data_IF_416285667420
#
_entry.id   IF_416285667420
#
_cell.length_a   1.000
_cell.length_b   1.000
_cell.length_c   1.000
_cell.angle_alpha   90.00
_cell.angle_beta   90.00
_cell.angle_gamma   90.00
#
_symmetry.space_group_name_H-M   'P 1'
#
loop_
_entity.id
_entity.type
_entity.pdbx_description
1 polymer ?
#
# COMPACT_ATOMS: atom_id res chain seq x y z
N UNK A 1 14.05 -4.26 -9.21
CA UNK A 1 14.70 -4.51 -7.66
C UNK A 1 14.35 -3.91 -7.10
N UNK A 2 14.04 -3.77 -5.41
CA UNK A 2 13.50 -2.95 -4.43
C UNK A 2 14.82 -2.53 -3.90
N UNK A 3 16.02 -2.94 -3.20
CA UNK A 3 17.08 -2.70 -3.06
C UNK A 3 17.71 -2.05 -3.60
N UNK A 4 18.83 -1.46 -3.60
CA UNK A 4 19.85 -0.76 -4.27
C UNK A 4 21.34 -0.99 -3.62
N UNK A 5 22.19 -1.97 -4.67
CA UNK A 5 23.60 -2.00 -4.74
C UNK A 5 23.01 -3.42 -4.29
N UNK A 6 22.30 -3.97 -4.74
CA UNK A 6 21.65 -5.63 -4.56
C UNK A 6 23.11 -6.40 -5.29
N UNK A 7 23.55 -7.40 -4.27
CA UNK A 7 24.75 -8.29 -4.43
C UNK A 7 23.99 -9.25 -5.15
N UNK A 8 24.86 -9.24 -6.61
CA UNK A 8 24.12 -10.60 -7.33
C UNK A 8 25.69 -11.54 -7.43
N UNK A 9 25.20 -12.97 -6.90
CA UNK A 9 26.35 -13.75 -6.51
C UNK A 9 26.24 -14.60 -7.74
N UNK A 10 27.44 -15.54 -7.30
CA UNK A 10 27.86 -16.91 -7.86
C UNK A 10 27.49 -18.09 -7.33
N UNK A 11 26.92 -18.16 -5.92
CA UNK A 11 25.98 -18.87 -5.07
C UNK A 11 24.68 -18.69 -4.23
N UNK A 12 23.94 -19.69 -3.92
CA UNK A 12 22.41 -19.25 -3.38
C UNK A 12 23.27 -18.64 -1.66
N UNK A 13 24.14 -18.07 -1.20
CA UNK A 13 24.77 -17.59 -0.18
C UNK A 13 25.13 -16.55 0.29
N UNK A 14 25.31 -15.37 1.08
CA UNK A 14 26.06 -14.07 2.02
C UNK A 14 26.96 -14.09 1.45
N UNK A 15 27.68 -14.92 1.59
CA UNK A 15 29.20 -14.57 1.74
C UNK A 15 29.79 -15.65 0.76
N UNK A 16 28.90 -15.66 -0.87
CA UNK A 16 29.28 -16.03 -1.68
C UNK A 16 30.12 -14.73 -3.07
N UNK A 17 31.26 -15.59 -3.78
CA UNK A 17 31.72 -14.30 -4.57
C UNK A 17 30.44 -13.04 -5.48
N UNK A 18 30.53 -11.84 -5.36
CA UNK A 18 29.88 -11.09 -6.04
C UNK A 18 30.27 -10.94 -6.92
N UNK A 19 29.44 -11.35 -8.40
CA UNK A 19 29.17 -10.91 -9.48
C UNK A 19 28.86 -9.74 -10.27
N UNK A 20 27.81 -9.06 -9.41
CA UNK A 20 27.69 -7.70 -9.88
C UNK A 20 27.02 -7.22 -8.66
N UNK A 21 27.18 -5.41 -8.73
CA UNK A 21 26.03 -5.21 -8.06
C UNK A 21 24.58 -3.99 -8.43
N UNK A 22 23.37 -5.05 -8.69
CA UNK A 22 22.08 -4.55 -9.40
C UNK A 22 21.83 -2.94 -8.51
N UNK A 23 21.30 -2.20 -9.10
CA UNK A 23 20.57 -0.87 -8.76
C UNK A 23 19.15 -0.78 -8.61
N UNK A 24 18.50 0.12 -7.71
CA UNK A 24 17.00 -0.29 -7.37
C UNK A 24 16.14 0.02 -9.02
N UNK A 25 15.46 -0.80 -9.21
CA UNK A 25 14.65 -0.81 -10.60
C UNK A 25 15.08 -1.82 -11.27
N UNK A 26 16.32 -2.00 -11.55
CA UNK A 26 16.95 -3.45 -12.19
C UNK A 26 15.94 -4.17 -12.26
N UNK A 27 15.87 -4.62 -13.58
CA UNK A 27 15.02 -5.91 -13.93
C UNK A 27 15.61 -7.22 -14.06
N UNK A 28 15.71 -8.21 -13.56
CA UNK A 28 16.11 -9.76 -13.47
C UNK A 28 14.53 -10.99 -14.00
N UNK A 29 15.71 -11.59 -15.19
CA UNK A 29 14.42 -12.78 -15.25
C UNK A 29 14.66 -13.93 -14.25
N UNK A 30 13.45 -14.51 -13.58
CA UNK A 30 13.73 -15.41 -12.20
C UNK A 30 13.69 -16.70 -12.98
N UNK A 31 14.99 -17.77 -13.16
CA UNK A 31 14.45 -18.53 -13.68
C UNK A 31 14.40 -20.18 -12.85
N UNK A 32 14.81 -19.87 -11.40
CA UNK A 32 14.04 -20.98 -9.98
C UNK A 32 14.69 -20.76 -8.45
N UNK A 33 13.49 -20.78 -7.81
CA UNK A 33 13.54 -20.76 -6.38
C UNK A 33 14.40 -21.48 -6.16
N UNK A 34 14.99 -21.32 -4.99
CA UNK A 34 16.14 -22.51 -4.12
C UNK A 34 15.72 -23.16 -3.10
N UNK A 35 16.09 -23.79 -2.62
CA UNK A 35 15.67 -23.77 -1.17
C UNK A 35 16.72 -23.91 -0.11
N UNK A 36 17.93 -22.55 -0.31
CA UNK A 36 18.63 -22.04 0.59
C UNK A 36 17.81 -20.54 0.97
N UNK A 37 17.22 -20.42 2.15
CA UNK A 37 17.24 -19.45 2.28
C UNK A 37 17.66 -18.33 3.69
N UNK A 38 17.18 -17.07 3.52
CA UNK A 38 18.26 -16.23 4.64
C UNK A 38 17.21 -15.48 5.00
N UNK A 39 17.16 -14.92 6.58
CA UNK A 39 16.58 -13.74 7.08
C UNK A 39 16.72 -12.45 6.51
N UNK A 40 15.56 -11.54 5.97
CA UNK A 40 15.97 -10.52 5.33
C UNK A 40 14.74 -9.73 5.84
N UNK A 41 14.57 -8.38 6.54
CA UNK A 41 13.83 -7.33 6.93
C UNK A 41 12.74 -8.15 7.90
N UNK A 42 12.96 -9.11 8.98
CA UNK A 42 12.06 -9.95 9.78
C UNK A 42 11.68 -11.33 8.59
N UNK A 43 11.60 -11.26 7.57
CA UNK A 43 10.89 -12.39 6.63
C UNK A 43 11.92 -13.51 6.40
N UNK A 44 11.71 -14.56 5.96
CA UNK A 44 12.65 -15.74 5.78
C UNK A 44 12.34 -15.79 4.27
N UNK A 45 13.51 -15.65 3.68
CA UNK A 45 13.34 -15.48 2.03
C UNK A 45 14.30 -16.45 1.14
N UNK A 46 13.62 -17.41 0.04
CA UNK A 46 14.52 -17.98 -0.73
C UNK A 46 15.54 -16.87 -1.62
N UNK A 47 16.59 -17.66 -1.78
CA UNK A 47 17.70 -16.91 -3.11
C UNK A 47 16.85 -17.78 -4.34
N UNK A 48 16.90 -16.56 -5.26
CA UNK A 48 16.24 -17.35 -6.37
C UNK A 48 17.88 -17.36 -7.38
N UNK A 49 17.87 -18.20 -8.35
CA UNK A 49 18.69 -18.27 -9.97
C UNK A 49 18.26 -17.65 -10.57
N UNK A 50 18.52 -16.25 -10.74
CA UNK A 50 17.89 -15.03 -12.18
C UNK A 50 19.08 -15.21 -13.48
N UNK A 51 18.74 -14.35 -14.09
CA UNK A 51 19.60 -14.76 -14.96
C UNK A 51 19.66 -12.88 -15.85
N UNK A 52 20.44 -12.13 -15.78
CA UNK A 52 20.88 -10.79 -15.65
C UNK A 52 21.83 -10.58 -16.79
N UNK A 53 21.30 -10.03 -18.02
CA UNK A 53 22.46 -9.66 -19.08
C UNK A 53 22.90 -10.66 -19.31
N UNK A 54 22.55 -12.02 -19.22
CA UNK A 54 22.91 -13.58 -20.40
C UNK A 54 23.84 -14.13 -19.01
N UNK A 55 24.09 -13.02 -17.97
CA UNK A 55 25.24 -14.42 -16.97
C UNK A 55 23.82 -14.71 -15.78
N UNK A 56 23.98 -15.99 -15.68
CA UNK A 56 23.30 -16.68 -14.13
C UNK A 56 23.95 -16.63 -12.94
N UNK A 57 23.11 -16.13 -11.92
CA UNK A 57 23.54 -15.83 -10.35
C UNK A 57 22.82 -16.05 -9.59
N UNK A 58 22.46 -15.37 -8.61
CA UNK A 58 21.97 -15.46 -7.11
C UNK A 58 21.36 -14.37 -6.58
N UNK A 59 20.05 -14.50 -6.20
CA UNK A 59 19.75 -12.85 -5.92
C UNK A 59 18.92 -13.62 -4.47
N UNK A 60 18.90 -12.82 -3.02
CA UNK A 60 17.93 -12.82 -2.18
C UNK A 60 16.65 -12.37 -2.30
N UNK A 61 15.65 -13.08 -1.98
CA UNK A 61 14.14 -13.21 -2.49
C UNK A 61 13.54 -11.86 -1.71
N UNK A 62 13.82 -11.39 -0.69
CA UNK A 62 13.67 -10.20 0.19
C UNK A 62 13.41 -8.56 -0.85
N UNK A 63 14.74 -8.99 -1.52
CA UNK A 63 15.48 -7.48 -2.19
C UNK A 63 14.73 -7.65 -3.96
N UNK A 64 13.83 -8.18 -3.95
CA UNK A 64 12.55 -8.05 -5.23
C UNK A 64 11.90 -7.57 -4.74
N UNK A 65 11.47 -6.52 -5.53
CA UNK A 65 9.94 -5.38 -5.50
C UNK A 65 8.81 -7.08 -5.44
N UNK A 66 8.41 -6.31 -4.54
CA UNK A 66 6.15 -7.16 -4.76
C UNK A 66 5.77 -6.91 -6.18
N UNK A 67 5.78 -5.82 -6.66
CA UNK A 67 5.11 -4.57 -7.69
C UNK A 67 6.12 -3.27 -7.93
N UNK A 68 5.54 -2.86 -9.38
CA UNK A 68 6.54 -1.30 -9.46
C UNK A 68 5.00 -0.92 -9.86
N UNK A 69 4.85 0.44 -9.67
CA UNK A 69 4.02 1.49 -10.08
C UNK A 69 4.74 2.71 -10.18
N UNK A 70 3.69 3.16 -11.08
CA UNK A 70 4.14 4.82 -11.97
C UNK A 70 3.70 5.94 -11.56
N UNK A 71 3.52 6.61 -10.69
CA UNK A 71 2.69 8.18 -10.85
C UNK A 71 3.54 9.14 -11.55
N UNK A 72 3.37 9.85 -12.52
CA UNK A 72 3.90 11.04 -13.38
C UNK A 72 4.92 10.52 -13.89
N UNK A 73 5.48 9.80 -14.19
CA UNK A 73 7.21 9.14 -14.26
C UNK A 73 7.97 8.61 -13.39
N UNK A 74 7.74 9.00 -12.27
CA UNK A 74 8.02 8.50 -10.98
C UNK A 74 7.94 6.84 -10.80
N UNK A 75 8.91 6.03 -10.48
CA UNK A 75 8.91 4.48 -10.21
C UNK A 75 8.85 4.44 -8.65
N UNK A 76 7.45 3.77 -7.83
CA UNK A 76 7.23 3.41 -6.88
C UNK A 76 7.42 1.54 -6.25
N UNK A 77 8.60 1.44 -5.73
CA UNK A 77 8.86 -0.35 -5.68
C UNK A 77 8.08 -0.75 -3.77
N UNK A 78 7.53 -2.06 -3.78
CA UNK A 78 7.05 -2.39 -2.68
C UNK A 78 7.62 -3.79 -2.60
N UNK A 79 8.19 -3.52 -1.40
CA UNK A 79 8.49 -5.04 -0.78
C UNK A 79 7.89 -5.24 0.76
N UNK A 80 7.66 -6.18 1.79
CA UNK A 80 7.13 -6.49 2.68
C UNK A 80 8.63 -6.55 3.92
N UNK A 81 8.07 -5.85 5.27
CA UNK A 81 8.94 -6.27 6.12
C UNK A 81 8.08 -6.39 7.40
N UNK A 82 9.14 -7.55 8.41
CA UNK A 82 8.40 -7.77 9.48
C UNK A 82 9.43 -6.86 10.69
N UNK A 83 8.85 -6.84 12.11
CA UNK A 83 9.08 -6.04 13.19
C UNK A 83 8.63 -7.20 14.20
N UNK A 84 8.92 -8.03 14.88
CA UNK A 84 8.52 -9.17 15.81
C UNK A 84 7.01 -9.29 14.97
N UNK A 85 5.87 -9.35 15.32
CA UNK A 85 4.79 -9.76 14.82
C UNK A 85 3.97 -8.66 13.79
N UNK A 86 4.29 -8.10 14.12
CA UNK A 86 3.52 -6.67 13.03
C UNK A 86 4.47 -6.77 11.72
N UNK A 87 3.44 -6.84 10.83
CA UNK A 87 3.97 -6.74 9.06
C UNK A 87 3.32 -5.27 8.52
N UNK A 88 4.87 -4.89 7.87
CA UNK A 88 4.74 -3.40 7.41
C UNK A 88 5.36 -3.71 5.58
N UNK A 89 4.50 -2.65 4.57
CA UNK A 89 4.91 -2.65 3.44
C UNK A 89 5.85 -1.39 3.02
N UNK A 90 6.78 -1.53 2.54
CA UNK A 90 8.06 -0.70 2.69
C UNK A 90 7.60 -0.05 1.34
N UNK A 91 8.33 1.00 0.92
CA UNK A 91 7.70 1.85 -0.15
C UNK A 91 8.97 2.75 -0.74
N UNK A 92 9.69 2.45 -1.83
CA UNK A 92 11.11 3.16 -2.29
C UNK A 92 10.54 3.68 -3.21
N UNK A 93 11.02 4.77 -3.87
CA UNK A 93 11.25 5.71 -5.58
C UNK A 93 12.48 6.42 -4.80
N UNK A 94 13.30 6.48 -6.30
CA UNK A 94 13.72 7.96 -6.73
C UNK A 94 12.87 9.20 -6.58
N UNK A 95 13.32 10.23 -6.66
CA UNK A 95 12.90 11.75 -6.44
C UNK A 95 13.88 12.21 -6.52
N UNK A 96 13.93 13.52 -7.96
CA UNK A 96 14.98 14.29 -8.12
C UNK A 96 16.93 13.85 -7.78
N UNK A 97 17.01 11.96 -7.99
CA UNK A 97 17.97 11.38 -7.83
C UNK A 97 17.73 11.18 -6.65
N UNK A 98 17.79 11.25 -5.23
CA UNK A 98 17.70 10.76 -4.14
C UNK A 98 16.40 9.46 -3.85
N UNK A 99 17.07 8.52 -3.15
CA UNK A 99 15.89 7.63 -2.47
C UNK A 99 14.92 8.00 -1.88
N UNK A 100 14.03 7.91 -1.80
CA UNK A 100 12.85 8.22 -0.54
C UNK A 100 12.26 6.21 -0.18
N UNK A 101 12.00 6.75 1.08
CA UNK A 101 11.80 5.30 1.56
C UNK A 101 11.03 5.96 2.80
N UNK A 102 9.39 5.26 2.31
CA UNK A 102 8.26 5.05 3.18
C UNK A 102 8.00 3.77 3.95
N UNK A 103 7.03 3.56 5.28
CA UNK A 103 7.47 2.81 5.88
C UNK A 103 5.83 2.40 6.67
N UNK A 104 4.90 1.32 6.12
CA UNK A 104 3.26 1.79 6.70
C UNK A 104 3.59 0.29 7.20
N UNK A 105 2.31 0.66 8.48
CA UNK A 105 1.88 -0.74 8.98
C UNK A 105 0.61 -0.90 7.96
N UNK A 106 0.72 -3.11 8.04
CA UNK A 106 -0.11 -3.56 6.95
C UNK A 106 -1.20 -4.45 8.50
N UNK A 107 -2.59 -4.25 8.04
CA UNK A 107 -3.20 -5.50 8.90
C UNK A 107 -2.94 -6.95 8.26
N UNK A 108 -3.20 -7.21 7.01
CA UNK A 108 -2.55 -8.14 6.64
C UNK A 108 -1.69 -8.45 5.07
N UNK A 109 -1.27 -9.09 4.45
CA UNK A 109 -0.08 -9.59 3.49
C UNK A 109 -1.01 -9.53 2.06
N UNK A 110 -2.50 -9.91 2.47
CA UNK A 110 -3.20 -10.09 1.05
C UNK A 110 -3.68 -8.77 0.60
N UNK A 111 -2.88 -8.13 0.13
CA UNK A 111 -3.00 -6.73 -1.15
C UNK A 111 -2.73 -6.72 -2.02
N UNK A 112 -3.36 -6.04 -2.64
CA UNK A 112 -3.11 -5.37 -4.40
C UNK A 112 -2.79 -3.73 -4.30
N UNK A 113 -2.02 -3.50 -4.84
CA UNK A 113 -1.62 -2.07 -4.87
C UNK A 113 -1.99 -1.56 -6.17
N UNK A 114 -2.87 -0.32 -6.35
CA UNK A 114 -2.86 0.16 -7.64
C UNK A 114 -2.49 1.97 -7.88
N UNK A 115 -2.27 2.13 -9.08
CA UNK A 115 -2.04 3.19 -9.10
C UNK A 115 -3.27 4.71 -9.90
N UNK A 116 -3.55 4.88 -9.21
CA UNK A 116 -4.56 6.31 -9.76
C UNK A 116 -3.59 7.80 -10.19
N UNK A 117 -4.34 8.42 -11.35
CA UNK A 117 -4.06 9.90 -11.34
C UNK A 117 -4.63 10.70 -9.87
N UNK A 118 -4.66 11.80 -10.51
CA UNK A 118 -4.70 12.86 -9.36
C UNK A 118 -6.63 12.70 -9.01
N UNK A 119 -7.25 11.85 -10.08
CA UNK A 119 -8.62 11.44 -9.33
C UNK A 119 -9.82 13.10 -9.59
N UNK A 120 -9.18 14.20 -10.23
CA UNK A 120 -9.32 15.00 -10.32
C UNK A 120 -9.49 16.55 -9.11
N UNK A 121 -8.44 15.95 -8.82
CA UNK A 121 -7.71 16.92 -7.99
C UNK A 121 -6.49 17.76 -8.68
N UNK A 122 -6.41 19.10 -8.48
CA UNK A 122 -5.27 19.83 -8.52
C UNK A 122 -4.50 19.48 -7.42
N UNK A 123 -2.43 19.59 -8.07
CA UNK A 123 -1.43 19.93 -7.36
C UNK A 123 -1.84 18.61 -6.07
N UNK A 124 -2.15 17.56 -6.99
CA UNK A 124 -1.58 16.21 -6.55
C UNK A 124 -1.40 15.35 -7.80
N UNK A 125 -0.47 14.43 -7.46
CA UNK A 125 0.36 13.85 -8.96
C UNK A 125 -0.27 12.60 -8.88
N UNK A 126 -0.81 11.69 -7.74
CA UNK A 126 -1.42 10.62 -8.24
C UNK A 126 -1.46 10.06 -6.79
N UNK A 127 -2.55 8.62 -6.81
CA UNK A 127 -2.46 8.25 -5.65
C UNK A 127 -2.00 7.03 -5.64
N UNK A 128 -1.59 5.86 -4.60
CA UNK A 128 -0.96 5.01 -4.39
C UNK A 128 -1.91 4.35 -3.88
N UNK A 129 -2.87 3.60 -4.21
CA UNK A 129 -4.05 2.85 -3.36
C UNK A 129 -3.69 1.04 -2.84
N UNK A 130 -3.27 1.01 -1.35
CA UNK A 130 -3.33 -0.37 -1.03
C UNK A 130 -4.51 -0.86 -0.52
N UNK A 131 -5.02 -2.11 -1.44
CA UNK A 131 -6.55 -2.50 -0.99
C UNK A 131 -5.99 -4.04 -0.80
N UNK A 132 -7.18 -3.77 0.59
CA UNK A 132 -7.10 -5.29 1.45
C UNK A 132 -7.98 -6.43 0.75
N UNK A 133 -7.87 -7.59 0.25
CA UNK A 133 -8.41 -8.81 0.10
C UNK A 133 -8.65 -9.06 1.43
N UNK A 134 -10.25 -9.09 1.28
CA UNK A 134 -11.14 -10.08 2.46
C UNK A 134 -10.62 -11.38 2.50
N UNK A 135 -9.87 -11.72 3.55
CA UNK A 135 -9.41 -13.34 4.23
C UNK A 135 -10.59 -14.53 4.62
N UNK A 136 -11.71 -13.54 5.55
CA UNK A 136 -13.15 -14.26 6.09
C UNK A 136 -13.99 -13.26 6.12
N UNK A 137 -15.12 -14.03 5.86
CA UNK A 137 -16.66 -12.69 6.63
C UNK A 137 -16.09 -12.53 8.00
N UNK A 138 -16.20 -10.53 7.80
CA UNK A 138 -16.11 -10.07 9.30
C UNK A 138 -14.38 -9.97 9.54
N UNK A 139 -14.24 -9.87 8.68
CA UNK A 139 -13.00 -9.09 8.07
C UNK A 139 -12.82 -7.78 8.24
N UNK A 140 -11.50 -6.84 8.64
CA UNK A 140 -11.52 -5.36 8.42
C UNK A 140 -11.59 -5.48 6.29
N UNK A 141 -12.10 -4.98 5.90
CA UNK A 141 -11.96 -4.61 4.36
C UNK A 141 -11.95 -3.11 4.70
N UNK A 142 -10.83 -2.75 3.26
CA UNK A 142 -11.08 -1.23 2.90
C UNK A 142 -9.73 -1.20 2.33
N UNK A 143 -8.48 0.00 2.43
CA UNK A 143 -7.54 0.01 2.36
C UNK A 143 -6.66 1.17 2.91
N UNK A 144 -5.93 1.83 2.64
CA UNK A 144 -4.74 2.65 2.62
C UNK A 144 -4.30 3.44 1.39
N UNK A 145 -5.27 4.77 1.29
CA UNK A 145 -4.60 6.24 0.07
C UNK A 145 -3.46 6.46 0.41
N UNK A 146 -2.50 6.43 -0.01
CA UNK A 146 -1.25 7.14 -0.12
C UNK A 146 -1.17 8.59 -0.89
N UNK A 147 -1.60 9.90 -0.96
CA UNK A 147 -1.41 10.35 -1.96
C UNK A 147 -0.05 11.26 -2.23
N UNK A 148 0.16 11.38 -3.34
CA UNK A 148 1.48 11.45 -4.01
C UNK A 148 1.59 13.00 -4.13
N UNK A 149 2.54 13.67 -3.83
CA UNK A 149 2.47 14.75 -4.07
C UNK A 149 4.30 15.07 -3.64
N UNK A 150 4.83 15.51 -4.77
CA UNK A 150 6.46 15.89 -4.91
C UNK A 150 7.31 15.01 -4.57
N UNK A 151 6.94 13.78 -4.61
CA UNK A 151 7.82 13.02 -4.30
C UNK A 151 7.30 12.68 -2.75
N UNK A 152 6.66 12.77 -1.60
CA UNK A 152 6.07 12.97 -0.38
C UNK A 152 4.37 11.55 -0.86
N UNK A 153 4.40 11.06 0.11
CA UNK A 153 3.38 9.98 0.50
C UNK A 153 2.59 10.82 1.80
N UNK A 154 1.20 10.94 1.43
CA UNK A 154 0.07 11.18 2.27
C UNK A 154 -0.99 10.31 2.80
N UNK A 155 -0.76 9.86 4.16
CA UNK A 155 -1.18 8.23 3.97
C UNK A 155 -2.98 8.39 4.47
N UNK A 156 -3.77 7.76 4.42
CA UNK A 156 -5.23 7.87 4.40
C UNK A 156 -5.62 6.46 4.74
N UNK A 157 -5.70 6.00 5.97
CA UNK A 157 -6.23 4.09 6.25
C UNK A 157 -7.51 4.43 6.38
N UNK A 158 -8.74 3.93 5.32
CA UNK A 158 -9.87 3.80 5.49
C UNK A 158 -10.61 2.28 5.78
N UNK A 159 -11.32 2.38 6.84
CA UNK A 159 -11.57 1.06 7.55
C UNK A 159 -13.36 0.46 6.88
N UNK A 160 -13.26 -0.56 6.58
CA UNK A 160 -15.07 -1.18 6.68
C UNK A 160 -15.12 -2.27 7.56
N UNK A 161 -16.36 -2.71 7.86
CA UNK A 161 -16.17 -4.08 8.62
C UNK A 161 -18.06 -4.20 8.27
N UNK A 162 -18.24 -5.69 8.32
CA UNK A 162 -19.60 -6.07 8.32
C UNK A 162 -20.14 -7.26 8.93
N UNK A 163 -20.67 -7.07 9.98
CA UNK A 163 -21.62 -8.37 10.80
C UNK A 163 -23.24 -8.21 10.46
N UNK A 164 -23.10 -9.28 9.68
CA UNK A 164 -24.58 -9.89 8.57
C UNK A 164 -25.19 -9.53 9.32
N UNK A 165 -25.66 -9.77 10.68
CA UNK A 165 -26.91 -10.42 11.47
C UNK A 165 -26.49 -8.74 12.89
N UNK A 166 -25.63 -8.31 12.73
CA UNK A 166 -25.55 -6.97 13.89
C UNK A 166 -24.89 -5.56 13.65
N UNK A 167 -24.38 -5.25 12.66
CA UNK A 167 -23.69 -4.18 12.73
C UNK A 167 -22.82 -4.37 11.39
N UNK A 168 -22.63 -3.08 10.56
CA UNK A 168 -22.11 -2.97 9.38
C UNK A 168 -21.47 -1.32 9.60
N UNK A 169 -20.38 -1.01 9.17
CA UNK A 169 -19.45 0.38 9.33
C UNK A 169 -18.74 0.01 7.90
N UNK A 170 -18.75 1.17 7.40
CA UNK A 170 -17.98 1.50 6.03
C UNK A 170 -17.42 2.88 6.01
N UNK A 171 -16.36 3.01 5.26
CA UNK A 171 -15.65 4.53 5.15
C UNK A 171 -14.94 4.28 3.61
N UNK A 172 -15.40 5.28 2.91
CA UNK A 172 -15.15 5.39 1.54
C UNK A 172 -14.82 7.13 1.05
N UNK A 173 -14.32 7.26 0.38
CA UNK A 173 -13.68 8.32 -0.81
C UNK A 173 -14.51 8.57 -1.76
N UNK A 174 -15.21 9.58 -2.23
CA UNK A 174 -16.39 9.71 -3.30
C UNK A 174 -14.90 10.64 -3.89
N UNK A 175 -14.29 10.72 -5.11
CA UNK A 175 -13.38 11.26 -6.22
C UNK A 175 -14.22 12.61 -7.02
N UNK A 176 -13.44 13.70 -7.16
CA UNK A 176 -14.35 14.50 -7.90
C UNK A 176 -14.59 13.78 -9.43
N UNK A 177 -14.00 12.61 -9.62
CA UNK A 177 -13.83 12.18 -11.26
C UNK A 177 -15.06 10.99 -10.86
N UNK A 178 -15.44 10.47 -9.91
CA UNK A 178 -16.55 9.65 -9.45
C UNK A 178 -18.49 10.35 -9.71
N UNK A 179 -18.91 9.24 -9.76
CA UNK A 179 -20.49 9.43 -10.05
C UNK A 179 -21.13 10.21 -8.51
N UNK A 180 -21.69 11.14 -8.57
CA UNK A 180 -21.49 11.91 -7.26
C UNK A 180 -20.25 12.35 -6.73
N UNK A 181 -19.35 12.66 -7.32
CA UNK A 181 -18.08 13.64 -6.85
C UNK A 181 -18.63 14.91 -7.00
N UNK A 182 -18.03 15.84 -6.18
CA UNK A 182 -18.13 17.36 -6.07
C UNK A 182 -16.11 17.65 -6.76
N UNK A 183 -16.53 18.90 -7.31
CA UNK A 183 -15.23 19.27 -8.29
C UNK A 183 -14.32 19.71 -7.32
N UNK A 184 -13.49 19.65 -7.41
CA UNK A 184 -12.08 19.68 -6.37
C UNK A 184 -11.93 19.55 -4.93
N UNK A 185 -12.93 18.30 -4.64
CA UNK A 185 -13.26 18.04 -3.11
C UNK A 185 -13.00 16.54 -3.09
N UNK A 186 -12.57 15.99 -2.42
CA UNK A 186 -13.17 14.22 -2.12
C UNK A 186 -14.45 14.64 -0.94
N UNK A 187 -15.32 13.72 -1.16
CA UNK A 187 -16.30 13.65 -0.27
C UNK A 187 -15.90 12.21 0.84
N UNK A 188 -15.81 12.46 1.58
CA UNK A 188 -15.67 11.21 3.18
C UNK A 188 -16.48 10.90 2.90
N UNK A 189 -16.96 9.87 2.90
CA UNK A 189 -18.73 9.13 3.37
C UNK A 189 -18.24 8.09 4.84
N UNK A 190 -18.99 8.22 5.38
CA UNK A 190 -18.85 7.46 6.51
C UNK A 190 -20.60 6.88 6.95
N UNK A 191 -20.69 5.27 6.84
CA UNK A 191 -22.00 4.67 6.99
C UNK A 191 -21.82 3.82 8.48
N UNK A 192 -22.61 3.68 9.21
CA UNK A 192 -22.58 2.91 10.42
C UNK A 192 -24.10 2.58 10.52
N UNK A 193 -24.38 1.36 10.44
CA UNK A 193 -25.65 0.32 10.71
C UNK A 193 -25.68 -0.56 12.16
N UNK A 194 -26.84 -0.39 12.88
CA UNK A 194 -26.57 -1.34 14.06
C UNK A 194 -28.62 -2.00 13.93
N UNK A 195 -28.25 -3.20 13.64
CA UNK A 195 -29.94 -4.03 13.74
C UNK A 195 -30.05 -4.54 15.60
N UNK A 196 -31.18 -4.41 15.52
CA UNK A 196 -31.31 -4.85 17.12
C UNK A 196 -32.94 -5.71 16.97
N UNK A 197 -33.06 -6.62 17.29
CA UNK A 197 -33.66 -7.68 17.11
C UNK A 197 -34.45 -7.58 19.16
N UNK A 198 -35.35 -6.83 19.36
CA UNK A 198 -36.61 -7.39 20.65
C UNK A 198 -37.83 -7.68 20.15
N UNK A 199 -38.36 -8.45 19.90
CA UNK A 199 -39.67 -8.98 19.68
C UNK A 199 -40.13 -8.16 18.41
N UNK A 200 -39.25 -6.84 18.09
CA UNK A 200 -39.32 -6.37 16.37
C UNK A 200 -38.25 -5.95 16.07
N UNK A 201 -37.95 -6.58 14.66
CA UNK A 201 -36.44 -6.24 14.33
C UNK A 201 -36.64 -4.32 13.57
N UNK A 202 -35.68 -3.63 14.18
CA UNK A 202 -35.41 -2.24 13.98
C UNK A 202 -33.91 -2.07 13.21
N UNK A 203 -33.70 -1.52 12.57
CA UNK A 203 -32.23 -0.73 11.84
C UNK A 203 -31.59 0.83 12.09
N UNK A 204 -30.90 1.19 12.63
CA UNK A 204 -30.71 2.41 13.03
C UNK A 204 -29.68 2.34 12.37
N UNK A 205 -29.36 3.52 11.23
CA UNK A 205 -28.14 4.12 10.39
C UNK A 205 -27.73 5.55 10.88
N UNK A 206 -26.56 5.65 10.77
CA UNK A 206 -25.71 6.91 10.91
C UNK A 206 -24.83 7.23 9.20
N UNK A 207 -25.58 8.22 8.87
CA UNK A 207 -24.10 8.92 7.54
C UNK A 207 -23.74 9.94 7.98
N UNK A 208 -22.18 10.42 7.84
CA UNK A 208 -21.41 11.52 8.00
C UNK A 208 -20.40 11.51 6.70
N UNK A 209 -20.53 12.66 6.39
CA UNK A 209 -20.29 13.09 5.20
C UNK A 209 -19.54 14.48 5.65
N UNK A 210 -18.03 14.64 4.67
CA UNK A 210 -16.98 15.75 5.02
C UNK A 210 -16.84 15.75 3.42
N UNK A 211 -16.91 17.13 2.90
CA UNK A 211 -16.00 17.78 2.31
C UNK A 211 -14.67 18.17 2.39
N UNK A 212 -13.66 17.24 1.64
CA UNK A 212 -12.40 17.19 2.14
C UNK A 212 -11.82 18.42 0.56
N UNK A 213 -10.52 19.00 1.15
CA UNK A 213 -10.02 19.92 0.10
C UNK A 213 -8.35 19.23 0.17
N UNK A 214 -7.90 18.88 -0.89
CA UNK A 214 -6.39 18.79 -1.09
C UNK A 214 -5.81 20.00 -0.70
N UNK A 215 -4.88 20.33 0.15
CA UNK A 215 -4.25 21.31 0.15
C UNK A 215 -2.57 20.94 0.45
N UNK A 216 -2.11 21.40 -0.72
CA UNK A 216 -0.33 21.01 -0.89
C UNK A 216 -0.07 20.12 0.23
N UNK A 217 -0.58 19.07 0.21
CA UNK A 217 -0.04 17.58 1.09
C UNK A 217 -0.66 17.37 2.06
N UNK A 218 -1.85 17.57 2.14
CA UNK A 218 -2.94 17.29 3.28
C UNK A 218 -4.33 18.03 2.79
N UNK A 219 -5.23 16.39 3.72
CA UNK A 219 -6.73 16.52 3.67
C UNK A 219 -7.52 17.40 4.42
N UNK A 220 -8.29 18.56 3.94
CA UNK A 220 -8.63 19.43 4.85
C UNK A 220 -9.83 19.57 5.14
N UNK A 221 -10.78 19.36 6.06
CA UNK A 221 -10.54 18.96 7.13
C UNK A 221 -10.06 17.97 7.72
N UNK A 222 -9.37 18.03 8.85
CA UNK A 222 -8.70 16.57 9.28
C UNK A 222 -10.10 15.23 9.47
N UNK A 223 -10.04 14.76 8.76
CA UNK A 223 -11.78 14.12 8.86
C UNK A 223 -11.82 12.81 10.25
N UNK A 224 -10.27 12.59 10.41
CA UNK A 224 -10.34 11.99 12.14
C UNK A 224 -10.09 12.67 13.00
N UNK A 225 -10.25 13.82 13.40
CA UNK A 225 -10.17 14.70 14.38
C UNK A 225 -11.73 14.53 14.85
N UNK A 226 -12.46 14.47 16.14
CA UNK A 226 -13.42 14.40 16.82
C UNK A 226 -13.65 15.33 17.12
N UNK A 227 -15.11 16.24 16.11
CA UNK A 227 -15.43 17.02 16.38
C UNK A 227 -16.35 16.98 17.51
N UNK A 228 -16.00 17.97 19.03
CA UNK A 228 -17.35 17.97 20.20
C UNK A 228 -18.52 18.15 19.47
N UNK A 229 -19.32 17.14 19.28
CA UNK A 229 -20.77 17.50 19.17
C UNK A 229 -21.33 18.87 20.28
N UNK A 230 -21.63 19.78 19.44
CA UNK A 230 -22.42 21.16 20.04
C UNK A 230 -23.77 21.03 20.41
#
# INVERSE_FOLDING_TARGET
MFGDNVKFRSQPKIDSEVLDLLKMGDAVEIIETTDSTERYNGLESPFYKVNYKGVNGYILGGLFSLSRQTIHGTNYFFNFSKENEALFLNIRSIYLGSIREEKIPLSNSDISIEAYGSRGLHNLDGILYVNYHPNYDGDQSGGIYLFVFEGTLSKYELSQFQDEDASYYMEKFIFPDEEGGFPEKIIFKKEQAYTYITGTQWLREYVETWLLSWDLGSLTPNFREKFPYH
#
